data_IF_179153946166
#
_entry.id   IF_179153946166
#
_cell.length_a   1.000
_cell.length_b   1.000
_cell.length_c   1.000
_cell.angle_alpha   90.00
_cell.angle_beta   90.00
_cell.angle_gamma   90.00
#
_symmetry.space_group_name_H-M   'P 1'
#
loop_
_entity.id
_entity.type
_entity.pdbx_description
1 polymer ?
#
# COMPACT_ATOMS: atom_id res chain seq x y z
N UNK A 1 -11.27 -16.24 -0.42
CA UNK A 1 -9.68 -15.70 -0.43
C UNK A 1 -8.67 -15.45 1.05
N UNK A 2 -7.69 -16.27 0.86
CA UNK A 2 -6.87 -16.07 2.50
C UNK A 2 -6.05 -15.46 2.44
N UNK A 3 -5.71 -13.88 1.34
CA UNK A 3 -4.78 -12.68 1.92
C UNK A 3 -5.20 -12.15 0.03
N UNK A 4 -5.30 -10.55 0.45
CA UNK A 4 -5.15 -9.49 -0.31
C UNK A 4 -3.94 -8.78 -0.16
N UNK A 5 -2.93 -8.38 -0.99
CA UNK A 5 -1.94 -7.84 -1.22
C UNK A 5 -2.48 -5.98 -0.93
N UNK A 6 -2.09 -5.56 -0.40
CA UNK A 6 -1.91 -3.90 0.00
C UNK A 6 -1.22 -2.95 -0.74
N UNK A 7 -0.90 -2.27 -1.18
CA UNK A 7 0.21 -1.32 -1.77
C UNK A 7 -0.51 0.19 -1.79
N UNK A 8 0.61 0.91 -1.71
CA UNK A 8 0.46 2.21 -1.90
C UNK A 8 1.46 2.65 -2.98
N UNK A 9 0.92 4.00 -3.77
CA UNK A 9 1.66 3.85 -5.01
C UNK A 9 1.45 5.63 -5.47
N UNK A 10 2.77 5.93 -5.85
CA UNK A 10 2.94 7.65 -6.22
C UNK A 10 3.61 7.27 -7.40
N UNK A 11 3.83 8.57 -8.69
CA UNK A 11 4.15 8.88 -9.47
C UNK A 11 5.45 9.31 -9.14
N UNK A 12 6.56 8.56 -9.97
CA UNK A 12 7.90 9.08 -10.20
C UNK A 12 8.04 10.41 -10.89
N UNK A 13 7.97 11.44 -10.40
CA UNK A 13 8.53 12.57 -11.42
C UNK A 13 10.05 12.48 -12.43
N UNK A 14 9.13 12.88 -13.42
CA UNK A 14 10.16 12.72 -14.80
C UNK A 14 10.27 11.08 -15.40
N UNK A 15 10.08 10.19 -14.94
CA UNK A 15 9.04 8.65 -15.48
C UNK A 15 7.89 9.17 -16.51
N UNK A 16 8.21 8.58 -18.09
CA UNK A 16 6.76 8.58 -18.56
C UNK A 16 5.92 7.84 -18.13
N UNK A 17 4.64 8.09 -18.57
CA UNK A 17 3.96 7.68 -17.94
C UNK A 17 3.69 5.77 -18.44
N UNK A 18 4.10 5.53 -19.29
CA UNK A 18 4.31 4.26 -19.67
C UNK A 18 5.62 3.39 -19.33
N UNK A 19 5.99 4.08 -18.51
CA UNK A 19 7.35 3.80 -17.98
C UNK A 19 6.54 2.56 -16.55
N UNK A 20 6.95 0.91 -16.82
CA UNK A 20 7.00 0.29 -16.16
C UNK A 20 6.94 0.58 -14.17
N UNK A 21 7.37 1.35 -13.90
CA UNK A 21 7.65 1.64 -13.17
C UNK A 21 6.87 3.06 -12.36
N UNK A 22 6.58 3.81 -13.40
CA UNK A 22 6.04 5.11 -13.35
C UNK A 22 4.68 5.22 -12.03
N UNK A 23 4.15 4.21 -11.94
CA UNK A 23 3.78 4.30 -10.58
C UNK A 23 4.75 3.21 -9.56
N UNK A 24 5.67 3.79 -8.21
CA UNK A 24 6.55 3.19 -7.77
C UNK A 24 5.80 2.81 -5.92
N UNK A 25 6.36 1.76 -5.62
CA UNK A 25 5.46 1.29 -3.95
C UNK A 25 6.10 2.44 -3.40
N UNK A 26 5.49 3.17 -2.50
CA UNK A 26 5.73 3.67 -0.65
C UNK A 26 4.65 3.32 0.10
N UNK A 27 5.24 3.56 1.40
CA UNK A 27 4.47 2.70 2.43
C UNK A 27 3.54 3.45 2.82
N UNK A 28 2.70 2.46 2.86
CA UNK A 28 0.98 2.40 2.95
C UNK A 28 0.61 3.31 3.81
N UNK A 29 -0.24 4.65 2.93
CA UNK A 29 -0.74 6.01 3.72
C UNK A 29 0.29 7.14 3.13
N UNK A 30 1.46 6.30 2.39
CA UNK A 30 2.15 8.29 2.02
C UNK A 30 2.04 8.19 0.36
N UNK A 31 0.88 7.44 -0.08
CA UNK A 31 0.98 7.39 -1.54
C UNK A 31 -0.89 7.73 -1.95
N UNK A 32 -1.49 7.62 -2.99
CA UNK A 32 -2.53 7.89 -3.44
C UNK A 32 -3.79 6.54 -3.20
N UNK A 33 -3.80 5.29 -3.12
CA UNK A 33 -4.35 4.47 -2.66
C UNK A 33 -5.22 4.54 -1.62
N UNK A 34 -6.20 5.26 -1.74
CA UNK A 34 -7.21 4.90 -0.82
C UNK A 34 -7.62 3.26 0.33
N UNK A 35 -6.31 2.83 0.72
CA UNK A 35 -6.51 1.69 1.44
C UNK A 35 -7.19 1.71 3.37
N UNK A 36 -7.68 2.84 3.46
CA UNK A 36 -9.00 2.79 4.12
C UNK A 36 -10.44 2.15 3.95
N UNK A 37 -10.64 3.37 2.69
CA UNK A 37 -11.86 2.83 1.38
C UNK A 37 -12.06 1.02 0.98
N UNK A 38 -10.91 0.87 0.70
CA UNK A 38 -10.55 -0.31 0.36
C UNK A 38 -10.82 -1.47 1.17
N UNK A 39 -10.01 -1.10 2.32
CA UNK A 39 -10.12 -2.59 3.67
C UNK A 39 -11.95 -2.29 4.53
N UNK A 40 -12.52 -1.24 4.17
CA UNK A 40 -14.02 -1.14 4.70
C UNK A 40 -14.85 -2.11 3.55
N UNK A 41 -14.52 -1.64 2.16
CA UNK A 41 -15.32 -2.37 1.23
C UNK A 41 -15.07 -4.10 1.13
N UNK A 42 -14.16 -4.61 1.76
CA UNK A 42 -13.49 -5.99 1.70
C UNK A 42 -14.23 -6.62 2.84
N UNK A 43 -14.34 -5.81 4.21
CA UNK A 43 -15.12 -5.46 5.15
C UNK A 43 -16.56 -5.97 5.01
N UNK A 44 -17.10 -4.99 4.22
CA UNK A 44 -19.16 -5.09 3.63
C UNK A 44 -18.96 -5.73 3.27
N UNK A 45 -18.22 -6.43 2.47
CA UNK A 45 -18.40 -7.91 1.36
C UNK A 45 -18.08 -9.01 2.52
N UNK A 46 -17.42 -9.11 3.53
CA UNK A 46 -17.57 -10.41 4.05
C UNK A 46 -16.01 -10.90 3.64
N UNK A 47 -15.20 -10.34 3.48
CA UNK A 47 -13.76 -10.81 3.50
C UNK A 47 -13.46 -11.32 4.83
N UNK A 48 -12.79 -12.33 5.31
CA UNK A 48 -12.13 -13.15 6.35
C UNK A 48 -10.58 -12.70 6.04
N UNK A 49 -10.06 -12.78 4.85
CA UNK A 49 -8.86 -13.17 4.36
C UNK A 49 -7.87 -11.93 5.59
N UNK A 50 -6.68 -12.03 5.69
CA UNK A 50 -5.93 -10.85 5.61
C UNK A 50 -5.39 -10.15 4.86
N UNK A 51 -4.91 -8.97 5.65
CA UNK A 51 -4.29 -7.43 4.61
C UNK A 51 -2.65 -7.79 4.57
N UNK A 52 -2.03 -8.32 3.04
CA UNK A 52 -0.72 -8.23 3.60
C UNK A 52 0.23 -6.99 2.84
N UNK A 53 0.91 -6.76 2.92
CA UNK A 53 1.90 -5.88 2.84
C UNK A 53 2.95 -6.19 1.70
N UNK A 54 2.53 -5.74 0.22
CA UNK A 54 3.56 -6.02 -0.41
C UNK A 54 4.48 -4.29 -0.93
N UNK A 55 5.55 -4.55 -0.83
CA UNK A 55 6.81 -3.75 -2.13
C UNK A 55 7.37 -4.32 -3.37
N UNK A 56 7.28 -3.98 -4.22
CA UNK A 56 7.80 -4.68 -4.94
C UNK A 56 9.13 -3.61 -5.97
N UNK A 57 8.57 -2.44 -5.82
CA UNK A 57 10.04 -1.37 -6.58
C UNK A 57 9.72 -0.47 -5.95
N UNK A 58 10.35 0.58 -4.76
CA UNK A 58 10.42 1.35 -3.72
C UNK A 58 10.49 2.54 -4.63
N UNK A 59 9.77 3.58 -4.41
CA UNK A 59 10.06 4.87 -4.81
C UNK A 59 11.37 5.51 -4.62
N UNK A 60 12.12 6.57 -4.81
CA UNK A 60 13.44 6.46 -4.88
C UNK A 60 13.72 7.50 -3.37
N UNK A 61 12.42 8.44 -3.24
CA UNK A 61 12.63 9.32 -2.41
C UNK A 61 12.23 8.70 -0.57
N UNK A 62 12.65 7.22 -0.90
CA UNK A 62 12.88 6.62 0.37
C UNK A 62 14.07 5.72 0.55
N UNK A 63 15.30 6.40 -0.54
CA UNK A 63 16.88 5.68 -0.48
C UNK A 63 16.71 4.63 -0.22
N UNK A 64 16.07 3.74 -1.38
CA UNK A 64 15.65 2.22 -0.74
C UNK A 64 15.59 1.36 0.50
N UNK A 65 15.40 2.17 1.48
CA UNK A 65 15.36 1.69 3.05
C UNK A 65 13.71 1.11 2.80
N UNK A 66 14.11 -0.30 2.52
CA UNK A 66 12.46 -1.26 2.01
C UNK A 66 12.49 -1.77 3.80
N UNK A 67 12.87 -2.14 4.34
CA UNK A 67 12.57 -2.48 5.90
C UNK A 67 12.03 -1.77 6.89
N UNK A 68 12.10 -0.02 6.45
CA UNK A 68 11.23 1.14 7.29
C UNK A 68 10.26 1.22 6.16
N UNK A 69 10.21 1.13 4.89
CA UNK A 69 8.96 1.30 4.19
C UNK A 69 7.87 0.34 4.49
N UNK A 70 8.42 -1.44 5.10
CA UNK A 70 7.10 -2.55 5.02
C UNK A 70 7.03 -2.31 6.66
N UNK A 71 8.26 -1.26 7.84
CA UNK A 71 7.56 -1.26 8.94
C UNK A 71 6.23 -0.08 9.09
N UNK A 72 6.78 1.03 8.13
CA UNK A 72 5.69 1.57 8.29
C UNK A 72 4.11 1.30 8.13
N UNK A 73 4.19 0.42 6.67
CA UNK A 73 3.34 -0.11 5.97
C UNK A 73 2.46 -0.65 7.05
N UNK A 74 3.40 -1.45 7.64
CA UNK A 74 2.40 -2.50 9.03
C UNK A 74 1.77 -1.65 9.96
N UNK A 75 2.07 -0.89 10.39
CA UNK A 75 1.50 -0.07 11.10
C UNK A 75 0.32 0.61 10.75
N UNK A 76 0.67 1.38 9.63
CA UNK A 76 -0.46 1.90 8.97
C UNK A 76 -1.75 0.70 8.86
N UNK A 77 -1.48 -0.36 8.07
CA UNK A 77 -2.29 -1.32 8.06
C UNK A 77 -3.20 -1.31 9.57
N UNK A 78 -2.68 -1.97 10.37
CA UNK A 78 -2.97 -1.74 11.63
C UNK A 78 -3.66 -0.54 12.34
N UNK A 79 -3.75 0.23 11.81
CA UNK A 79 -4.59 1.54 12.12
C UNK A 79 -5.72 1.77 11.07
N UNK A 80 -5.74 1.35 9.74
CA UNK A 80 -6.68 1.03 8.99
C UNK A 80 -7.71 0.15 9.44
N UNK A 81 -7.33 -1.50 9.83
CA UNK A 81 -8.05 -1.92 10.27
C UNK A 81 -8.72 -1.63 11.47
N UNK A 82 -7.81 -0.89 12.26
CA UNK A 82 -8.68 -0.44 13.68
C UNK A 82 -9.72 0.54 13.59
N UNK A 83 -9.70 0.72 12.45
CA UNK A 83 -11.02 1.79 12.52
C UNK A 83 -12.22 1.84 11.11
N UNK A 84 -12.23 0.03 10.78
CA UNK A 84 -13.07 -0.14 10.23
C UNK A 84 -14.29 -0.06 11.03
N UNK A 85 -15.59 0.40 10.31
CA UNK A 85 -16.59 0.11 10.98
C UNK A 85 -17.69 -0.78 11.03
#
# INVERSE_FOLDING_TARGET
VYATHIKDLKPQKGAAVNDWFFFSSTPIGDGFVDNQKLAQILKDNGYEGFLAVEIDFLHPDYNNNEDWAVEQSVKALKNIVGNLT
#
